data_IF_093765752047
#
_entry.id   IF_093765752047
#
_cell.length_a   1.000
_cell.length_b   1.000
_cell.length_c   1.000
_cell.angle_alpha   90.00
_cell.angle_beta   90.00
_cell.angle_gamma   90.00
#
_symmetry.space_group_name_H-M   'P 1'
#
loop_
_entity.id
_entity.type
_entity.pdbx_description
1 polymer ?
#
# COMPACT_ATOMS: atom_id res chain seq x y z
N UNK A 1 3.26 -3.68 -3.64
CA UNK A 1 3.40 -6.04 -3.50
C UNK A 1 2.06 -5.71 -4.28
N UNK A 2 0.17 -5.09 -3.78
CA UNK A 2 -0.72 -5.48 -4.56
C UNK A 2 -1.45 -4.39 -5.44
N UNK A 3 -0.45 -2.63 -5.68
CA UNK A 3 -0.83 -2.00 -6.36
C UNK A 3 0.36 -1.17 -6.59
N UNK A 4 0.18 -1.25 -8.32
CA UNK A 4 2.01 -0.40 -9.20
C UNK A 4 1.60 0.85 -8.35
N UNK A 5 0.60 1.97 -8.54
CA UNK A 5 1.24 3.50 -7.70
C UNK A 5 1.05 3.76 -6.21
N UNK A 6 0.99 2.79 -5.69
CA UNK A 6 1.20 2.42 -3.75
C UNK A 6 2.68 3.39 -3.50
N UNK A 7 2.72 3.99 -3.02
CA UNK A 7 3.68 5.11 -2.42
C UNK A 7 3.72 4.85 -0.82
N UNK A 8 4.86 4.12 -0.36
CA UNK A 8 4.88 3.16 1.06
C UNK A 8 5.59 4.32 1.59
N UNK A 9 6.22 5.37 0.96
CA UNK A 9 7.04 7.12 1.47
C UNK A 9 6.39 7.99 1.71
N UNK A 10 4.87 8.04 1.22
CA UNK A 10 3.75 8.80 1.88
C UNK A 10 3.10 8.43 2.62
N UNK A 11 3.26 7.20 3.18
CA UNK A 11 2.58 6.67 4.24
C UNK A 11 3.25 7.51 6.04
N UNK A 12 1.97 7.63 6.49
CA UNK A 12 2.55 8.62 8.15
C UNK A 12 1.75 7.74 9.06
N UNK A 13 2.29 7.28 9.97
CA UNK A 13 1.75 6.46 11.28
C UNK A 13 2.33 7.04 12.27
N UNK A 14 2.95 8.21 12.14
CA UNK A 14 3.65 8.91 13.57
C UNK A 14 2.77 9.25 14.57
N UNK A 15 2.73 9.20 15.62
CA UNK A 15 1.76 9.27 16.92
C UNK A 15 2.21 10.98 16.57
N UNK A 16 3.21 11.48 16.90
CA UNK A 16 4.09 12.53 16.97
C UNK A 16 3.20 13.72 15.87
N UNK A 17 3.18 13.03 14.12
CA UNK A 17 3.09 14.18 13.62
C UNK A 17 0.98 13.83 13.55
N UNK A 18 0.18 13.18 14.23
CA UNK A 18 -0.92 13.32 14.98
C UNK A 18 -1.23 14.45 16.25
N UNK A 19 -0.80 14.89 17.14
CA UNK A 19 -0.67 15.30 17.73
C UNK A 19 -0.01 16.88 16.88
N UNK A 20 0.35 17.21 16.46
CA UNK A 20 0.80 18.26 15.05
C UNK A 20 -0.71 19.21 15.21
N UNK A 21 -0.72 20.50 15.35
CA UNK A 21 -1.90 21.10 15.55
C UNK A 21 -1.77 22.07 14.36
N UNK A 22 -2.71 21.99 13.43
CA UNK A 22 -2.75 23.08 12.05
C UNK A 22 -2.67 24.42 12.55
N UNK A 23 -2.36 25.39 11.52
CA UNK A 23 -2.41 26.54 11.24
C UNK A 23 -3.70 27.32 12.51
N UNK A 24 -4.91 26.68 12.65
CA UNK A 24 -5.83 27.18 13.41
C UNK A 24 -6.10 26.73 14.72
N UNK A 25 -4.73 26.11 15.02
CA UNK A 25 -4.49 25.22 16.72
C UNK A 25 -5.52 24.01 16.90
N UNK A 26 -5.61 22.93 15.47
CA UNK A 26 -6.83 22.21 15.89
C UNK A 26 -5.67 21.22 15.35
N UNK A 27 -5.71 20.19 16.66
CA UNK A 27 -5.17 19.21 16.68
C UNK A 27 -5.75 17.78 15.54
N UNK A 28 -5.58 17.33 15.15
CA UNK A 28 -5.40 15.88 14.24
C UNK A 28 -6.13 14.83 15.23
N UNK A 29 -6.13 14.70 16.16
CA UNK A 29 -6.92 13.95 16.88
C UNK A 29 -8.39 14.34 17.12
N UNK A 30 -8.78 15.09 16.38
CA UNK A 30 -10.39 14.94 15.88
C UNK A 30 -10.55 14.00 14.64
N UNK A 31 -9.93 13.70 13.82
CA UNK A 31 -9.95 13.39 12.87
C UNK A 31 -11.01 12.02 12.89
N UNK A 32 -11.57 11.23 11.98
CA UNK A 32 -12.51 10.19 12.13
C UNK A 32 -11.74 9.07 12.22
N UNK A 33 -10.53 8.77 11.73
CA UNK A 33 -9.66 7.57 12.26
C UNK A 33 -9.32 7.53 13.66
N UNK A 34 -9.30 8.46 14.26
CA UNK A 34 -8.70 9.07 15.73
C UNK A 34 -10.05 8.47 16.72
N UNK A 35 -11.01 9.41 16.15
CA UNK A 35 -11.75 9.22 17.32
C UNK A 35 -12.51 7.46 17.24
N UNK A 36 -12.60 6.83 15.92
CA UNK A 36 -12.87 5.62 16.30
C UNK A 36 -12.29 4.86 16.96
N UNK A 37 -10.78 4.76 16.69
CA UNK A 37 -10.11 3.99 17.37
C UNK A 37 -10.01 4.33 18.32
N UNK A 38 -10.43 5.36 19.64
CA UNK A 38 -10.31 5.38 20.68
C UNK A 38 -12.08 5.45 21.02
N UNK A 39 -12.67 5.29 20.46
CA UNK A 39 -14.09 4.95 20.80
C UNK A 39 -14.17 3.00 20.89
N UNK A 40 -13.47 2.99 20.35
CA UNK A 40 -13.79 1.42 19.73
C UNK A 40 -12.36 0.30 19.90
N UNK A 41 -11.52 0.84 19.95
CA UNK A 41 -10.29 0.02 20.01
C UNK A 41 -9.28 -0.77 18.91
N UNK A 42 -10.60 -0.28 17.65
CA UNK A 42 -10.05 -0.71 16.26
C UNK A 42 -8.65 -0.45 16.28
N UNK A 43 -7.49 -1.56 16.00
CA UNK A 43 -6.57 -1.38 15.30
C UNK A 43 -6.21 -1.04 14.19
N UNK A 44 -6.71 -1.18 12.98
CA UNK A 44 -6.51 -1.13 11.38
C UNK A 44 -7.77 -0.18 11.28
N UNK A 45 -7.51 1.41 11.30
CA UNK A 45 -8.04 2.33 10.87
C UNK A 45 -7.38 3.46 10.23
N UNK A 46 -7.24 2.90 8.77
CA UNK A 46 -6.75 3.93 7.80
C UNK A 46 -7.59 4.88 6.69
N UNK A 47 -6.89 5.87 6.60
CA UNK A 47 -7.11 6.55 5.35
C UNK A 47 -6.54 6.20 4.35
N UNK A 48 -6.69 5.83 2.86
CA UNK A 48 -6.75 6.01 1.84
C UNK A 48 -6.86 6.99 1.44
N UNK A 49 -5.60 8.07 0.88
CA UNK A 49 -6.20 9.16 -0.34
C UNK A 49 -5.26 8.80 -1.65
N UNK A 50 -5.79 9.02 -2.72
CA UNK A 50 -5.40 9.25 -3.97
C UNK A 50 -5.08 10.15 -4.30
N UNK A 51 -4.59 10.31 -5.29
CA UNK A 51 -4.49 11.68 -6.12
C UNK A 51 -5.12 11.62 -7.15
N UNK A 52 -5.37 13.19 -7.58
CA UNK A 52 -6.30 12.95 -8.56
C UNK A 52 -6.13 13.31 -9.94
N UNK A 53 -4.50 13.16 -10.16
CA UNK A 53 -4.13 13.53 -11.11
C UNK A 53 -2.75 12.43 -11.76
N UNK A 54 -2.32 12.04 -11.16
CA UNK A 54 -0.90 11.27 -11.31
C UNK A 54 -0.75 10.07 -9.97
N UNK A 55 0.02 9.42 -10.30
CA UNK A 55 0.69 8.63 -9.02
C UNK A 55 2.41 9.34 -9.25
N UNK A 56 3.07 9.11 -8.28
CA UNK A 56 4.62 9.16 -7.84
C UNK A 56 5.36 8.21 -8.03
N UNK A 57 5.11 6.92 -7.62
CA UNK A 57 5.63 6.01 -8.13
C UNK A 57 5.09 4.86 -8.99
N UNK A 58 5.63 3.97 -9.95
CA UNK A 58 5.42 2.86 -10.65
C UNK A 58 6.02 1.49 -9.64
N UNK A 59 5.53 0.53 -8.68
CA UNK A 59 6.08 -0.39 -8.50
C UNK A 59 6.04 -2.13 -9.20
N UNK A 60 6.93 -2.47 -8.89
CA UNK A 60 7.08 -3.62 -9.60
C UNK A 60 6.25 -4.99 -9.15
N UNK A 61 5.13 -5.52 -9.43
CA UNK A 61 4.24 -6.43 -8.82
C UNK A 61 4.58 -7.92 -9.02
N UNK A 62 4.79 -8.67 -8.37
CA UNK A 62 5.25 -9.86 -8.78
C UNK A 62 3.67 -11.05 -9.06
N UNK A 63 4.23 -11.96 -9.77
CA UNK A 63 3.14 -12.60 -10.60
C UNK A 63 2.00 -13.13 -9.41
N UNK A 64 1.10 -13.82 -9.65
CA UNK A 64 0.10 -14.31 -9.12
C UNK A 64 0.10 -15.96 -8.92
N UNK A 65 -0.05 -15.67 -7.36
CA UNK A 65 -0.51 -17.88 -7.49
C UNK A 65 -1.13 -17.87 -6.87
N UNK A 66 -1.96 -19.29 -7.29
CA UNK A 66 -3.38 -19.33 -7.53
C UNK A 66 -2.63 -20.98 -7.09
N UNK A 67 -3.82 -21.29 -5.52
CA UNK A 67 -3.27 -21.93 -4.47
C UNK A 67 -3.90 -23.35 -5.15
N UNK A 68 -5.35 -23.08 -5.59
CA UNK A 68 -6.28 -23.94 -5.67
C UNK A 68 -5.72 -24.66 -7.10
N UNK A 69 -5.18 -23.77 -7.83
CA UNK A 69 -4.61 -24.30 -9.46
C UNK A 69 -3.05 -25.04 -9.25
N UNK A 70 -2.66 -24.63 -7.84
CA UNK A 70 -0.99 -24.73 -7.59
C UNK A 70 -0.07 -23.82 -9.15
N UNK A 71 -0.51 -23.39 -9.58
CA UNK A 71 0.19 -22.68 -10.95
C UNK A 71 0.63 -21.05 -10.52
N UNK A 72 1.16 -20.02 -11.46
CA UNK A 72 1.37 -18.59 -11.69
C UNK A 72 0.04 -18.37 -13.00
N UNK A 73 -0.49 -17.56 -12.44
CA UNK A 73 -1.28 -17.05 -13.16
C UNK A 73 -0.53 -15.51 -13.77
N UNK A 74 -0.51 -15.36 -15.09
CA UNK A 74 0.82 -14.78 -15.81
C UNK A 74 -0.21 -13.29 -16.25
N UNK A 75 0.04 -12.62 -15.51
CA UNK A 75 -0.84 -11.21 -16.11
C UNK A 75 0.95 -10.45 -16.37
N UNK A 76 1.50 -10.98 -17.27
CA UNK A 76 2.32 -10.47 -18.42
C UNK A 76 2.33 -9.33 -18.71
N UNK A 77 1.23 -8.48 -18.52
CA UNK A 77 1.42 -6.57 -18.86
C UNK A 77 1.70 -6.43 -17.89
N UNK A 78 1.36 -6.45 -16.57
CA UNK A 78 1.92 -6.37 -15.42
C UNK A 78 3.12 -6.56 -14.25
N UNK A 79 3.89 -7.57 -14.92
CA UNK A 79 4.81 -8.08 -14.59
C UNK A 79 5.91 -8.49 -15.16
N UNK A 80 5.86 -8.38 -16.14
CA UNK A 80 7.10 -8.04 -17.89
C UNK A 80 7.61 -6.14 -17.25
N UNK A 81 8.62 -6.79 -16.83
CA UNK A 81 9.77 -4.76 -16.39
C UNK A 81 10.16 -4.39 -17.71
N UNK A 82 9.49 -5.09 -19.22
CA UNK A 82 9.94 -4.14 -20.64
C UNK A 82 8.12 -4.16 -20.77
N UNK A 83 7.17 -4.24 -20.10
CA UNK A 83 5.85 -3.51 -20.55
C UNK A 83 5.47 -2.25 -20.60
N UNK A 84 4.65 -1.44 -21.07
CA UNK A 84 4.49 -0.33 -21.65
C UNK A 84 4.50 0.13 -20.05
N UNK A 85 4.02 -0.12 -18.78
CA UNK A 85 3.78 0.39 -17.42
C UNK A 85 5.11 0.72 -17.11
N UNK A 86 6.15 -0.05 -17.29
CA UNK A 86 7.33 0.83 -16.56
C UNK A 86 8.48 1.83 -17.33
N UNK A 87 7.71 1.36 -18.86
CA UNK A 87 9.06 2.05 -19.99
C UNK A 87 8.47 3.80 -19.97
N UNK A 88 7.28 4.39 -19.42
CA UNK A 88 6.59 5.92 -19.42
C UNK A 88 7.48 6.59 -18.61
N UNK A 89 8.49 7.03 -18.32
CA UNK A 89 8.69 7.72 -17.37
C UNK A 89 7.74 8.18 -16.32
N UNK A 90 7.57 9.67 -15.49
CA UNK A 90 6.21 9.79 -14.40
C UNK A 90 5.38 8.91 -14.62
N UNK A 91 4.91 8.27 -13.20
CA UNK A 91 3.77 7.64 -12.90
C UNK A 91 2.32 8.24 -14.02
N UNK A 92 1.58 7.06 -15.06
CA UNK A 92 0.59 7.81 -15.83
C UNK A 92 -0.74 8.43 -15.16
N UNK A 93 -0.83 9.34 -15.27
CA UNK A 93 -2.39 10.25 -14.88
C UNK A 93 -3.44 8.97 -14.15
N UNK A 94 -3.77 9.40 -13.45
CA UNK A 94 -4.82 8.69 -12.79
C UNK A 94 -6.34 9.04 -13.68
N UNK A 95 -6.85 7.39 -13.88
CA UNK A 95 -8.02 6.88 -14.34
C UNK A 95 -8.62 6.02 -14.03
N UNK A 96 -10.11 5.70 -14.32
CA UNK A 96 -10.77 4.98 -13.24
C UNK A 96 -10.55 4.01 -13.49
N UNK A 97 -9.94 3.45 -14.11
CA UNK A 97 -9.03 1.75 -14.52
C UNK A 97 -8.09 1.66 -13.46
N UNK A 98 -7.09 2.82 -12.69
CA UNK A 98 -6.31 2.77 -11.66
C UNK A 98 -7.19 3.10 -10.48
N UNK A 99 -8.06 3.33 -10.11
CA UNK A 99 -8.91 3.71 -9.22
C UNK A 99 -9.77 2.34 -8.44
N UNK A 100 -10.30 1.47 -10.25
CA UNK A 100 -10.21 0.39 -9.69
C UNK A 100 -8.88 -0.67 -9.25
N UNK A 101 -8.10 -0.07 -10.07
CA UNK A 101 -6.83 -1.26 -9.54
C UNK A 101 -6.10 -0.93 -7.84
N UNK A 102 -6.80 0.39 -7.15
CA UNK A 102 -6.65 0.71 -5.93
C UNK A 102 -7.46 -0.15 -5.65
N UNK A 103 -8.56 0.02 -5.28
CA UNK A 103 -10.00 -0.95 -4.86
C UNK A 103 -9.54 -2.66 -4.60
N UNK A 104 -9.25 -2.82 -5.67
CA UNK A 104 -8.29 -4.42 -5.80
C UNK A 104 -7.44 -4.85 -4.72
N UNK A 105 -6.36 -3.60 -5.05
CA UNK A 105 -5.41 -3.71 -4.61
C UNK A 105 -5.52 -3.76 -2.81
N UNK A 106 -6.52 -3.17 -2.09
CA UNK A 106 -7.01 -3.23 -0.94
C UNK A 106 -7.31 -4.11 -0.49
N UNK A 107 -8.66 -4.99 -1.57
CA UNK A 107 -9.17 -6.03 -1.54
C UNK A 107 -8.08 -7.34 -0.78
N UNK A 108 -7.65 -7.04 -1.82
CA UNK A 108 -6.34 -8.27 -2.19
C UNK A 108 -5.61 -8.53 -0.58
N UNK A 109 -5.16 -6.99 -0.34
CA UNK A 109 -4.16 -7.08 0.85
C UNK A 109 -5.00 -7.30 1.88
N UNK A 110 -6.26 -6.89 2.66
CA UNK A 110 -7.25 -7.75 3.55
C UNK A 110 -7.35 -9.22 3.55
N UNK A 111 -7.14 -9.43 1.96
CA UNK A 111 -7.16 -11.40 2.26
C UNK A 111 -5.59 -11.69 2.45
N UNK A 112 -4.70 -11.17 1.71
CA UNK A 112 -3.28 -11.17 2.66
C UNK A 112 -3.31 -11.22 3.60
N UNK A 113 -3.49 -10.48 4.41
CA UNK A 113 -3.20 -10.19 6.01
C UNK A 113 -4.03 -11.20 6.94
N UNK A 114 -5.40 -12.04 6.23
CA UNK A 114 -5.86 -13.17 6.40
C UNK A 114 -5.25 -14.34 6.04
N UNK A 115 -4.40 -14.81 5.19
CA UNK A 115 -4.07 -15.44 4.76
C UNK A 115 -5.05 -16.40 3.90
N UNK A 116 -6.23 -15.95 3.52
CA UNK A 116 -7.50 -16.48 2.80
C UNK A 116 -7.10 -16.26 1.00
N UNK A 117 -6.18 -15.84 0.55
CA UNK A 117 -6.00 -14.90 -0.72
C UNK A 117 -5.18 -15.99 -1.10
N UNK A 118 -6.94 -16.61 -2.34
CA UNK A 118 -6.66 -17.71 -3.08
C UNK A 118 -5.07 -17.69 -4.63
N UNK A 119 -5.30 -16.21 -4.79
CA UNK A 119 -4.46 -15.88 -5.87
C UNK A 119 -3.50 -14.65 -5.16
N UNK A 120 -2.60 -15.08 -4.43
CA UNK A 120 -1.76 -13.81 -3.65
C UNK A 120 -0.63 -13.93 -4.46
N UNK A 121 0.19 -12.78 -4.75
CA UNK A 121 1.05 -12.13 -5.00
C UNK A 121 2.75 -12.20 -4.09
N UNK A 122 2.20 -12.51 -2.93
CA UNK A 122 2.86 -12.58 -1.43
C UNK A 122 4.04 -13.50 -1.48
N UNK A 123 3.77 -14.98 -2.06
CA UNK A 123 4.17 -16.00 -2.46
C UNK A 123 5.74 -15.96 -3.27
N UNK A 124 5.16 -14.97 -4.22
CA UNK A 124 6.20 -14.75 -5.28
C UNK A 124 6.80 -13.38 -5.08
N UNK A 125 6.69 -12.93 -4.41
CA UNK A 125 7.39 -11.27 -4.46
C UNK A 125 9.04 -11.40 -3.47
N UNK A 126 9.64 -10.56 -3.58
CA UNK A 126 10.72 -10.13 -2.55
C UNK A 126 10.57 -10.57 -0.89
N UNK A 127 9.30 -10.20 -0.42
CA UNK A 127 8.77 -10.78 0.99
C UNK A 127 8.62 -12.63 1.09
N UNK A 128 8.33 -12.79 0.70
CA UNK A 128 7.67 -14.22 0.34
C UNK A 128 6.47 -14.25 1.39
N UNK A 129 6.16 -13.85 1.98
CA UNK A 129 5.50 -14.03 3.24
C UNK A 129 4.86 -12.73 4.32
N UNK A 130 3.84 -13.25 4.96
CA UNK A 130 3.12 -11.82 6.10
C UNK A 130 4.42 -11.24 6.51
N UNK A 131 5.40 -12.24 7.31
CA UNK A 131 6.36 -11.54 8.43
C UNK A 131 7.76 -10.88 7.61
N UNK A 132 7.45 -10.79 6.01
CA UNK A 132 8.67 -10.44 5.23
C UNK A 132 8.33 -9.23 5.11
N UNK A 133 7.30 -8.66 4.93
CA UNK A 133 6.42 -7.84 4.70
C UNK A 133 6.59 -6.94 5.91
N UNK A 134 5.83 -7.42 7.31
CA UNK A 134 6.35 -6.52 8.59
C UNK A 134 7.83 -6.20 8.71
N UNK A 135 8.71 -7.18 8.48
CA UNK A 135 10.09 -6.72 9.08
C UNK A 135 10.92 -5.68 8.18
N UNK A 136 10.39 -5.69 6.63
CA UNK A 136 10.41 -4.84 6.16
C UNK A 136 10.09 -3.17 6.36
N UNK A 137 8.64 -3.27 6.31
CA UNK A 137 7.97 -1.86 7.24
C UNK A 137 8.88 -1.44 8.28
N UNK A 138 9.05 -2.21 9.24
CA UNK A 138 10.00 -1.87 10.40
C UNK A 138 10.85 -1.56 10.09
N UNK A 139 11.85 -2.05 9.27
CA UNK A 139 13.16 -1.64 8.92
C UNK A 139 13.26 0.20 8.08
N UNK A 140 12.31 0.08 7.35
CA UNK A 140 12.01 1.04 6.65
C UNK A 140 11.15 2.19 7.41
N UNK A 141 10.16 2.52 8.62
CA UNK A 141 10.24 3.16 9.42
C UNK A 141 11.09 3.56 10.46
N UNK A 142 12.35 2.88 10.74
CA UNK A 142 13.35 3.12 12.12
C UNK A 142 14.61 4.01 10.71
N UNK A 143 14.55 3.93 9.49
CA UNK A 143 15.00 4.72 8.26
C UNK A 143 14.25 6.24 8.02
N UNK A 144 13.20 5.89 8.26
CA UNK A 144 12.45 7.38 8.25
C UNK A 144 12.56 8.44 9.20
N UNK A 145 12.39 7.62 10.50
CA UNK A 145 12.63 7.92 12.08
C UNK A 145 14.04 8.77 12.04
N UNK A 146 15.07 8.16 11.69
CA UNK A 146 16.20 8.65 11.90
C UNK A 146 16.74 9.61 10.48
N UNK A 147 16.40 10.50 9.68
CA UNK A 147 16.50 11.09 8.94
C UNK A 147 15.79 12.27 9.08
N UNK A 148 14.93 12.70 9.81
CA UNK A 148 14.03 13.45 9.95
C UNK A 148 15.07 14.29 11.65
N UNK A 149 15.83 13.79 12.06
CA UNK A 149 16.79 14.81 13.03
C UNK A 149 18.00 15.40 12.49
#
# INVERSE_FOLDING_TARGET
>A
MNCLNFDMNECNFSEKIMAIKDKNGLSRDGSSRVALQKATGITHCYTLECNYHNGRRINHLAPKFNKAKGCIEDETAVTDPKSKHYQTGPSPPFNPDILEDVGHAVASALLDIKSINPVSRLTLSCFRNLEGVKRDIVMNIHQYSAGQL
#
